data_IF_604121510547
#
_entry.id   IF_604121510547
#
_cell.length_a   1.000
_cell.length_b   1.000
_cell.length_c   1.000
_cell.angle_alpha   90.00
_cell.angle_beta   90.00
_cell.angle_gamma   90.00
#
_symmetry.space_group_name_H-M   'P 1'
#
loop_
_entity.id
_entity.type
_entity.pdbx_description
1 polymer ?
#
# COMPACT_ATOMS: atom_id res chain seq x y z
N UNK A 1 2.45 12.96 -2.13
CA UNK A 1 1.91 11.95 -2.01
C UNK A 1 2.50 10.62 -2.07
N UNK A 2 2.82 9.89 -1.15
CA UNK A 2 2.79 8.40 -1.70
C UNK A 2 1.59 7.48 -1.88
N UNK A 3 1.80 6.50 -2.77
CA UNK A 3 0.87 5.45 -3.52
C UNK A 3 1.30 4.39 -3.59
N UNK A 4 1.02 3.51 -3.11
CA UNK A 4 0.90 1.91 -3.49
C UNK A 4 0.57 1.68 -4.72
N UNK A 5 1.59 0.59 -5.96
CA UNK A 5 0.50 0.24 -6.96
C UNK A 5 0.67 -1.27 -6.91
N UNK A 6 -0.67 -1.38 -7.41
CA UNK A 6 -1.74 -2.81 -6.80
C UNK A 6 -0.92 -3.88 -7.85
N UNK A 7 -0.50 -3.86 -8.49
CA UNK A 7 0.07 -4.94 -9.95
C UNK A 7 1.50 -5.22 -9.01
N UNK A 8 2.22 -4.29 -8.38
CA UNK A 8 3.89 -4.41 -7.84
C UNK A 8 4.01 -4.33 -6.61
N UNK A 9 2.96 -3.65 -5.85
CA UNK A 9 3.27 -3.29 -4.22
C UNK A 9 4.72 -2.58 -4.15
N UNK A 10 5.16 -1.65 -4.96
CA UNK A 10 5.68 -0.88 -4.76
C UNK A 10 5.19 0.56 -4.34
N UNK A 11 5.73 1.54 -3.57
CA UNK A 11 5.40 2.72 -3.73
C UNK A 11 6.54 4.00 -4.42
N UNK A 12 5.30 4.72 -4.75
CA UNK A 12 5.14 5.69 -5.75
C UNK A 12 4.67 7.26 -5.29
N UNK A 13 6.31 8.04 -5.83
CA UNK A 13 5.59 9.17 -4.86
C UNK A 13 4.98 10.25 -6.29
N UNK A 14 4.18 10.85 -5.51
CA UNK A 14 3.06 11.86 -6.92
C UNK A 14 3.25 13.19 -6.21
N UNK A 15 3.92 14.22 -6.92
CA UNK A 15 3.92 15.54 -6.57
C UNK A 15 3.19 16.69 -7.26
N UNK A 16 2.41 17.41 -6.83
CA UNK A 16 1.80 18.33 -7.33
C UNK A 16 -0.03 17.95 -7.73
N UNK A 17 -0.27 18.29 -8.70
CA UNK A 17 -1.66 17.84 -8.96
C UNK A 17 -2.19 16.86 -10.00
N UNK A 18 -0.77 16.06 -10.12
CA UNK A 18 -1.17 15.12 -11.24
C UNK A 18 -0.88 13.77 -10.82
N UNK A 19 -2.17 13.37 -9.51
CA UNK A 19 -2.77 12.34 -8.66
C UNK A 19 -2.89 11.38 -9.49
N UNK A 20 -2.54 10.52 -9.89
CA UNK A 20 -3.82 9.28 -10.04
C UNK A 20 -4.77 8.59 -9.73
N UNK A 21 -5.87 8.47 -10.26
CA UNK A 21 -7.05 7.88 -9.33
C UNK A 21 -6.69 6.54 -8.33
N UNK A 22 -6.93 7.11 -7.17
CA UNK A 22 -6.63 5.84 -5.56
C UNK A 22 -7.84 5.72 -5.09
N UNK A 23 -7.76 4.54 -4.69
CA UNK A 23 -8.39 3.91 -3.27
C UNK A 23 -7.61 4.19 -2.08
N UNK A 24 -8.55 4.44 -1.29
CA UNK A 24 -7.73 4.65 0.36
C UNK A 24 -8.25 3.44 1.22
N UNK A 25 -7.33 2.86 1.63
CA UNK A 25 -7.70 1.83 3.01
C UNK A 25 -7.75 3.11 4.01
N UNK A 26 -8.64 3.32 4.66
CA UNK A 26 -8.79 4.37 6.02
C UNK A 26 -8.77 3.21 7.48
N UNK A 27 -7.60 3.46 8.12
CA UNK A 27 -7.65 3.03 9.16
C UNK A 27 -8.62 1.70 9.95
N UNK A 28 -8.31 0.79 10.22
CA UNK A 28 -8.73 -0.18 11.28
C UNK A 28 -7.56 -0.65 11.75
N UNK A 29 -7.49 -0.14 13.42
CA UNK A 29 -6.51 -0.40 14.34
C UNK A 29 -6.07 -1.91 14.23
N UNK A 30 -5.00 -2.71 13.85
CA UNK A 30 -4.56 -3.98 14.49
C UNK A 30 -3.59 -4.18 14.79
N UNK A 31 -3.22 -5.25 16.05
CA UNK A 31 -1.64 -5.67 16.52
C UNK A 31 -0.58 -5.01 16.17
N UNK A 32 -0.50 -5.23 14.51
CA UNK A 32 0.74 -5.36 14.09
C UNK A 32 0.36 -4.22 12.50
N UNK A 33 0.88 -3.26 12.81
CA UNK A 33 0.46 -1.91 11.28
C UNK A 33 1.51 -2.26 10.34
N UNK A 34 1.70 -2.33 9.11
CA UNK A 34 2.82 -2.36 8.66
C UNK A 34 3.68 -0.91 8.35
N UNK A 35 4.82 -0.81 8.46
CA UNK A 35 5.36 0.73 8.31
C UNK A 35 5.88 0.70 6.96
N UNK A 36 6.48 2.27 6.74
CA UNK A 36 6.93 2.28 5.50
C UNK A 36 8.63 1.38 5.65
N UNK A 37 9.28 1.40 6.29
CA UNK A 37 10.57 0.14 6.45
C UNK A 37 10.22 -0.86 5.86
N UNK A 38 9.34 -1.13 6.45
CA UNK A 38 8.77 -3.06 6.16
C UNK A 38 8.13 -2.53 4.72
N UNK A 39 7.75 -2.05 4.03
CA UNK A 39 7.20 -1.96 2.69
C UNK A 39 8.36 -1.61 1.59
N UNK A 40 9.80 -1.37 2.08
CA UNK A 40 10.43 -0.47 1.30
C UNK A 40 11.98 -1.56 1.30
N UNK A 41 11.39 -2.54 2.73
CA UNK A 41 12.54 -3.56 2.77
C UNK A 41 13.05 -5.02 1.72
N UNK A 42 13.90 -4.55 0.76
CA UNK A 42 13.78 -5.81 -0.11
C UNK A 42 14.82 -6.51 0.27
N UNK A 43 14.68 -7.24 1.63
CA UNK A 43 15.84 -8.54 1.76
C UNK A 43 15.11 -9.29 1.86
N UNK A 44 14.73 -9.66 0.16
CA UNK A 44 14.68 -11.41 -0.03
C UNK A 44 13.43 -12.01 0.67
N UNK A 45 13.12 -11.46 1.98
CA UNK A 45 11.86 -12.26 2.34
C UNK A 45 10.78 -11.18 2.77
N UNK A 46 9.31 -11.02 1.54
CA UNK A 46 8.65 -10.54 2.35
C UNK A 46 7.94 -10.61 3.36
N UNK A 47 7.58 -9.63 4.07
CA UNK A 47 7.03 -9.53 5.53
C UNK A 47 5.98 -10.15 5.89
N UNK A 48 6.15 -11.25 6.56
CA UNK A 48 5.11 -12.46 7.00
C UNK A 48 4.20 -11.66 7.74
N UNK A 49 4.17 -10.16 8.04
CA UNK A 49 3.34 -9.37 9.34
C UNK A 49 1.76 -9.78 8.57
N UNK A 50 1.50 -9.47 9.55
CA UNK A 50 -0.71 -9.21 9.62
C UNK A 50 -0.62 -7.70 8.73
N UNK A 51 0.32 -6.72 8.93
CA UNK A 51 -0.19 -5.77 8.02
C UNK A 51 -0.09 -5.65 7.30
N UNK A 52 1.37 -6.32 6.60
CA UNK A 52 1.88 -6.57 4.96
C UNK A 52 0.46 -7.32 4.01
N UNK A 53 0.34 -8.42 4.96
CA UNK A 53 -0.58 -8.67 4.07
C UNK A 53 -2.12 -8.08 4.10
N UNK A 54 -2.19 -7.45 4.90
CA UNK A 54 -3.61 -6.43 4.48
C UNK A 54 -3.10 -5.69 3.62
N UNK A 55 -2.09 -4.77 3.50
CA UNK A 55 -1.97 -4.33 2.12
C UNK A 55 -1.65 -5.12 0.90
N UNK A 56 -1.41 -6.19 0.73
CA UNK A 56 -1.43 -7.25 -0.01
C UNK A 56 -3.13 -7.43 -0.51
N UNK A 57 -3.84 -7.91 0.38
CA UNK A 57 -5.35 -8.46 0.43
C UNK A 57 -6.30 -6.74 -0.32
N UNK A 58 -5.60 -5.48 0.25
CA UNK A 58 -6.23 -4.01 -0.19
C UNK A 58 -6.03 -4.04 -1.63
N UNK A 59 -4.76 -4.03 -2.08
CA UNK A 59 -4.03 -4.13 -3.46
C UNK A 59 -5.06 -4.77 -4.46
N UNK A 60 -5.13 -5.98 -3.85
CA UNK A 60 -6.07 -6.92 -4.73
C UNK A 60 -7.49 -6.40 -4.43
N UNK A 61 -7.81 -6.06 -3.88
CA UNK A 61 -9.19 -5.70 -4.16
C UNK A 61 -9.22 -4.38 -4.81
N UNK A 62 -8.41 -3.06 -4.58
CA UNK A 62 -8.29 -2.23 -5.56
C UNK A 62 -7.87 -2.57 -6.99
N UNK A 63 -7.86 -3.60 -6.75
CA UNK A 63 -7.09 -3.97 -8.52
C UNK A 63 -8.47 -4.75 -9.10
N UNK A 64 -9.06 -5.38 -8.62
CA UNK A 64 -10.74 -6.02 -9.08
C UNK A 64 -11.39 -4.56 -8.74
N UNK A 65 -11.72 -3.44 -8.50
CA UNK A 65 -11.98 -2.49 -8.71
C UNK A 65 -12.06 -1.23 -9.51
N UNK A 66 -10.84 -1.93 -10.78
CA UNK A 66 -10.35 -0.86 -11.20
C UNK A 66 -9.26 0.12 -10.78
N UNK A 67 -8.59 0.36 -9.44
CA UNK A 67 -7.74 1.07 -9.08
C UNK A 67 -6.49 0.63 -9.30
N UNK A 68 -5.78 1.11 -9.87
CA UNK A 68 -4.40 1.21 -10.14
C UNK A 68 -3.16 1.78 -9.02
N UNK A 69 -3.85 2.49 -8.19
CA UNK A 69 -3.21 2.95 -7.05
C UNK A 69 -3.98 2.64 -5.82
N UNK A 70 -3.30 2.45 -4.60
CA UNK A 70 -3.81 2.42 -3.55
C UNK A 70 -3.42 3.34 -2.34
N UNK A 71 -3.69 3.85 -1.42
CA UNK A 71 -2.92 5.08 0.02
C UNK A 71 -3.33 4.21 0.82
N UNK A 72 -2.51 4.14 1.68
CA UNK A 72 -2.24 3.25 3.25
C UNK A 72 -2.04 4.01 4.50
N UNK A 73 -2.62 4.21 5.43
CA UNK A 73 -2.53 5.34 6.07
C UNK A 73 -0.93 5.17 7.08
N UNK A 74 -0.61 3.97 6.87
CA UNK A 74 0.35 3.37 8.10
C UNK A 74 1.43 3.35 7.60
N UNK A 75 1.73 3.31 5.82
CA UNK A 75 2.99 3.36 4.96
C UNK A 75 3.17 4.52 3.71
N UNK A 76 2.33 5.10 3.87
CA UNK A 76 2.30 6.15 2.55
C UNK A 76 2.22 7.96 2.82
#
# INVERSE_FOLDING_TARGET
MRLICTSTLTLHEFIGEHIPSYAILSHTWGPRETTYQEMMATTGTTPQTEGYNKVVRFAKLCKALNHQYCWVDTCC
#
